data_IF_827492488572
#
_entry.id   IF_827492488572
#
_cell.length_a   1.000
_cell.length_b   1.000
_cell.length_c   1.000
_cell.angle_alpha   90.00
_cell.angle_beta   90.00
_cell.angle_gamma   90.00
#
_symmetry.space_group_name_H-M   'P 1'
#
loop_
_entity.id
_entity.type
_entity.pdbx_description
1 polymer ?
#
# COMPACT_ATOMS: atom_id res chain seq x y z
N UNK A 1 -10.02 -4.21 -14.83
CA UNK A 1 -10.53 -3.36 -13.58
C UNK A 1 -9.47 -2.55 -13.33
N UNK A 2 -9.97 -1.08 -13.00
CA UNK A 2 -8.83 -0.38 -13.00
C UNK A 2 -7.88 -0.13 -11.27
N UNK A 3 -7.85 -1.02 -10.58
CA UNK A 3 -7.68 -1.45 -9.48
C UNK A 3 -7.09 -2.41 -9.42
N UNK A 4 -6.15 -3.14 -10.77
CA UNK A 4 -5.63 -4.02 -11.22
C UNK A 4 -4.49 -3.67 -12.01
N UNK A 5 -4.87 -2.41 -12.59
CA UNK A 5 -3.55 -1.86 -13.89
C UNK A 5 -2.65 -1.04 -12.98
N UNK A 6 -1.77 -1.11 -13.03
CA UNK A 6 -0.48 -0.71 -12.59
C UNK A 6 -0.41 0.85 -12.76
N UNK A 7 -0.44 1.20 -14.38
CA UNK A 7 -0.74 2.49 -14.51
C UNK A 7 -1.38 3.57 -14.16
N UNK A 8 -2.84 2.79 -13.47
CA UNK A 8 -3.71 3.25 -12.53
C UNK A 8 -3.64 3.51 -10.88
N UNK A 9 -3.40 2.54 -10.40
CA UNK A 9 -2.26 2.82 -9.20
C UNK A 9 -1.25 3.22 -9.31
N UNK A 10 -0.27 3.02 -9.89
CA UNK A 10 0.87 4.40 -9.71
C UNK A 10 0.16 6.07 -9.53
N UNK A 11 -0.47 6.28 -10.81
CA UNK A 11 -1.24 7.25 -10.72
C UNK A 11 -1.64 8.02 -9.12
N UNK A 12 -2.95 7.17 -8.85
CA UNK A 12 -3.35 6.64 -7.41
C UNK A 12 -2.21 7.37 -6.24
N UNK A 13 -1.21 6.28 -6.33
CA UNK A 13 0.06 6.43 -5.16
C UNK A 13 0.42 8.07 -5.25
N UNK A 14 0.95 8.55 -6.62
CA UNK A 14 0.94 9.45 -6.89
C UNK A 14 0.44 10.43 -6.48
N UNK A 15 -1.37 10.45 -6.50
CA UNK A 15 -1.84 11.33 -6.07
C UNK A 15 -1.94 11.42 -4.53
N UNK A 16 -2.03 10.64 -3.90
CA UNK A 16 -1.59 10.31 -2.40
C UNK A 16 -0.55 11.21 -2.12
N UNK A 17 0.30 11.06 -2.87
CA UNK A 17 1.69 11.83 -2.48
C UNK A 17 1.98 13.21 -2.40
N UNK A 18 1.39 13.98 -3.60
CA UNK A 18 1.24 15.24 -4.29
C UNK A 18 0.28 15.74 -3.05
N UNK A 19 -0.70 15.31 -2.45
CA UNK A 19 -1.28 15.68 -1.87
C UNK A 19 -1.54 15.44 -0.62
N UNK A 20 -0.62 14.49 0.20
CA UNK A 20 0.12 14.93 1.47
C UNK A 20 1.69 14.94 2.04
N UNK A 21 2.22 16.34 1.04
CA UNK A 21 3.56 17.13 1.17
C UNK A 21 4.41 16.11 1.84
N UNK A 22 5.51 15.49 0.67
CA UNK A 22 6.85 15.41 1.06
C UNK A 22 7.84 14.65 2.67
N UNK A 23 6.77 14.26 3.81
CA UNK A 23 7.23 13.47 4.90
C UNK A 23 6.97 12.07 4.66
N UNK A 24 6.84 11.48 3.20
CA UNK A 24 6.02 10.23 2.71
C UNK A 24 6.80 8.75 3.34
N UNK A 25 6.34 7.82 3.37
CA UNK A 25 6.93 6.42 3.39
C UNK A 25 7.62 6.18 2.33
N UNK A 26 8.37 5.42 1.92
CA UNK A 26 9.09 4.72 0.42
C UNK A 26 8.34 4.24 0.48
N UNK A 27 7.36 4.39 -0.47
CA UNK A 27 6.60 3.90 -1.59
C UNK A 27 6.48 3.63 -3.11
N UNK A 28 6.78 2.53 -3.52
CA UNK A 28 7.11 1.98 -5.02
C UNK A 28 5.83 0.88 -5.30
N UNK A 29 5.41 1.28 -6.43
CA UNK A 29 4.70 0.59 -7.50
C UNK A 29 5.50 -0.47 -7.89
N UNK A 30 5.03 -1.91 -7.85
CA UNK A 30 6.02 -3.05 -8.79
C UNK A 30 5.37 -3.57 -9.93
N UNK A 31 5.87 -3.92 -10.88
CA UNK A 31 5.39 -4.53 -11.98
C UNK A 31 5.47 -6.30 -10.72
N UNK A 32 4.60 -7.33 -10.71
CA UNK A 32 4.48 -8.26 -10.29
C UNK A 32 4.89 -9.45 -11.81
N UNK A 33 6.04 -9.22 -11.45
CA UNK A 33 6.70 -10.21 -12.55
C UNK A 33 7.09 -11.67 -12.00
N UNK A 34 6.05 -12.44 -11.55
CA UNK A 34 5.39 -13.37 -11.68
C UNK A 34 3.83 -13.67 -12.08
N UNK A 35 3.92 -14.21 -13.05
CA UNK A 35 3.26 -14.88 -13.90
C UNK A 35 1.69 -13.37 -14.25
N UNK A 36 1.40 -13.13 -15.75
CA UNK A 36 0.71 -12.62 -15.81
C UNK A 36 -1.07 -13.48 -15.54
N UNK A 37 -0.94 -12.78 -14.19
CA UNK A 37 -2.52 -12.82 -13.83
C UNK A 37 -3.12 -11.94 -13.20
N UNK A 38 -4.44 -12.15 -13.11
CA UNK A 38 -5.10 -10.74 -12.32
C UNK A 38 -4.99 -9.80 -11.64
N UNK A 39 -3.65 -9.73 -10.85
CA UNK A 39 -3.00 -9.20 -9.60
C UNK A 39 -1.69 -8.36 -10.00
N UNK A 40 -2.05 -7.30 -11.29
CA UNK A 40 -0.85 -6.27 -11.11
C UNK A 40 -1.11 -5.26 -10.84
N UNK A 41 -1.26 -4.75 -9.71
CA UNK A 41 -1.62 -3.47 -9.11
C UNK A 41 -1.17 -3.60 -7.70
N UNK A 42 0.27 -4.39 -7.55
CA UNK A 42 0.70 -3.94 -6.18
C UNK A 42 1.26 -3.24 -5.82
N UNK A 43 1.65 -2.39 -4.54
CA UNK A 43 2.30 -1.40 -4.12
C UNK A 43 3.10 -2.13 -2.94
N UNK A 44 3.95 -1.64 -2.88
CA UNK A 44 4.89 -1.92 -2.08
C UNK A 44 5.42 -0.59 -1.38
N UNK A 45 5.26 -0.67 0.31
CA UNK A 45 5.90 0.42 0.89
C UNK A 45 6.71 0.04 2.29
N UNK A 46 7.89 1.21 2.14
CA UNK A 46 8.71 0.63 2.79
C UNK A 46 8.81 2.12 4.39
N UNK A 47 8.60 0.89 5.18
CA UNK A 47 8.61 2.01 6.87
C UNK A 47 9.95 1.88 7.31
N UNK A 48 9.89 3.29 7.76
CA UNK A 48 11.54 3.97 8.05
C UNK A 48 11.92 3.41 9.28
N UNK A 49 10.91 3.26 9.86
CA UNK A 49 11.01 2.47 11.28
C UNK A 49 11.55 1.25 11.61
N UNK A 50 11.58 0.56 10.61
CA UNK A 50 11.31 -1.14 10.93
C UNK A 50 11.85 -1.97 9.37
N UNK A 51 12.06 -0.77 8.84
CA UNK A 51 13.08 -1.59 7.27
C UNK A 51 12.31 -3.47 7.09
N UNK A 52 10.95 -2.63 7.05
CA UNK A 52 9.69 -4.19 6.56
C UNK A 52 9.04 -4.03 5.58
N UNK A 53 9.23 -4.90 4.59
CA UNK A 53 8.67 -4.89 3.69
C UNK A 53 7.24 -5.21 3.47
N UNK A 54 5.88 -4.05 3.14
CA UNK A 54 4.60 -4.07 3.50
C UNK A 54 4.39 -3.69 1.94
N UNK A 55 3.52 -5.03 1.62
CA UNK A 55 2.91 -5.05 0.32
C UNK A 55 1.26 -4.63 0.61
N UNK A 56 0.92 -3.55 -0.23
CA UNK A 56 -0.65 -3.49 -0.46
C UNK A 56 -1.19 -4.16 -1.59
N UNK A 57 -2.21 -5.03 -1.57
CA UNK A 57 -3.05 -5.20 -2.78
C UNK A 57 -4.23 -5.73 -2.44
N UNK A 58 -5.25 -5.60 -3.81
CA UNK A 58 -6.38 -5.99 -4.26
C UNK A 58 -6.45 -7.35 -3.89
N UNK A 59 -7.87 -7.33 -2.85
CA UNK A 59 -8.28 -9.03 -2.79
C UNK A 59 -9.69 -9.08 -2.97
N UNK A 60 -10.37 -9.99 -3.76
CA UNK A 60 -11.32 -10.43 -4.03
C UNK A 60 -11.97 -11.13 -2.43
N UNK A 61 -12.91 -10.43 -1.53
CA UNK A 61 -13.76 -10.81 -0.90
C UNK A 61 -15.24 -10.30 -1.18
N UNK A 62 -16.35 -11.35 -0.41
CA UNK A 62 -17.19 -11.84 -0.65
C UNK A 62 -17.47 -10.85 -2.04
N UNK A 63 -17.18 -11.26 -3.05
CA UNK A 63 -17.00 -10.55 -4.51
C UNK A 63 -16.55 -9.69 -4.42
N UNK A 64 -16.41 -8.63 -3.65
CA UNK A 64 -15.95 -7.28 -3.90
C UNK A 64 -14.34 -6.99 -3.78
N UNK A 65 -13.27 -5.86 -4.61
CA UNK A 65 -12.51 -5.62 -4.28
C UNK A 65 -12.02 -4.73 -3.02
N UNK A 66 -11.06 -5.95 -2.05
CA UNK A 66 -10.60 -4.66 -0.92
C UNK A 66 -8.78 -4.98 -0.87
N UNK A 67 -8.58 -3.84 -0.28
CA UNK A 67 -7.45 -3.72 -0.54
C UNK A 67 -6.88 -4.48 1.05
N UNK A 68 -5.62 -5.07 0.98
CA UNK A 68 -5.75 -5.85 2.24
C UNK A 68 -3.74 -5.31 2.33
N UNK A 69 -3.24 -5.10 3.69
CA UNK A 69 -1.73 -4.62 3.98
C UNK A 69 -1.48 -6.07 4.06
N UNK A 70 -0.35 -6.71 3.74
CA UNK A 70 0.92 -7.75 4.69
C UNK A 70 1.74 -7.26 4.82
N UNK A 71 2.36 -7.87 6.25
CA UNK A 71 3.56 -7.48 6.34
C UNK A 71 4.45 -8.52 6.73
N UNK A 72 5.92 -8.10 5.71
CA UNK A 72 6.03 -9.65 5.40
C UNK A 72 7.09 -10.30 6.53
N UNK A 73 7.04 -11.09 7.07
CA UNK A 73 8.05 -12.02 8.25
C UNK A 73 9.43 -11.30 8.16
N UNK A 74 9.74 -10.60 9.17
CA UNK A 74 11.14 -10.04 9.42
C UNK A 74 12.23 -11.29 9.56
N UNK A 75 13.22 -11.69 9.38
CA UNK A 75 14.62 -12.62 9.44
C UNK A 75 14.98 -12.16 11.23
N UNK A 76 14.23 -11.71 11.96
CA UNK A 76 14.76 -11.43 13.08
C UNK A 76 14.17 -10.28 13.54
N UNK A 77 14.29 -10.30 15.09
CA UNK A 77 13.57 -9.75 15.97
C UNK A 77 13.85 -8.16 16.34
N UNK A 78 13.51 -6.98 16.34
CA UNK A 78 13.84 -5.46 16.54
C UNK A 78 13.62 -5.22 17.99
N UNK A 79 14.65 -4.47 18.28
CA UNK A 79 14.60 -3.58 19.78
C UNK A 79 14.33 -2.18 19.19
N UNK A 80 13.12 -1.42 19.98
CA UNK A 80 13.06 -0.31 19.79
C UNK A 80 12.79 0.47 20.81
N UNK A 81 13.02 2.08 21.10
CA UNK A 81 13.04 3.14 22.03
C UNK A 81 11.77 3.44 21.61
N UNK A 82 11.55 4.34 22.34
CA UNK A 82 10.49 5.25 22.34
C UNK A 82 10.10 5.92 21.20
N UNK A 83 11.29 6.77 20.25
CA UNK A 83 11.53 7.48 19.39
C UNK A 83 11.06 6.46 18.36
N UNK A 84 11.88 5.27 17.74
CA UNK A 84 11.79 4.26 16.88
C UNK A 84 10.28 3.63 16.90
N UNK A 85 9.76 3.39 18.43
CA UNK A 85 8.30 3.13 18.40
C UNK A 85 7.32 4.38 17.88
N UNK A 86 7.43 5.47 18.52
CA UNK A 86 6.51 6.88 17.47
C UNK A 86 6.86 6.58 15.91
N UNK A 87 7.32 6.76 15.68
CA UNK A 87 8.25 6.66 14.72
C UNK A 87 7.63 5.63 13.51
N UNK A 88 7.48 4.26 13.96
CA UNK A 88 6.96 3.21 13.07
C UNK A 88 5.13 3.61 13.43
N UNK A 89 4.64 3.82 14.71
CA UNK A 89 3.30 4.14 14.68
C UNK A 89 2.47 5.24 13.88
N UNK A 90 3.67 6.67 13.47
CA UNK A 90 3.07 7.13 12.46
C UNK A 90 3.66 6.93 10.79
N UNK A 91 4.59 5.99 10.81
CA UNK A 91 4.36 5.09 9.15
C UNK A 91 3.03 4.24 9.30
N UNK A 92 3.02 3.43 10.46
CA UNK A 92 1.45 2.72 10.39
C UNK A 92 0.23 3.43 10.11
N UNK A 93 -0.07 4.57 10.46
CA UNK A 93 -0.74 5.82 10.31
C UNK A 93 -1.26 6.00 8.99
N UNK A 94 0.27 6.37 8.78
CA UNK A 94 0.16 6.95 6.96
C UNK A 94 0.07 5.52 6.16
N UNK A 95 0.39 4.46 6.37
CA UNK A 95 0.20 3.27 5.53
C UNK A 95 -1.48 2.75 5.29
N UNK A 96 -2.15 2.94 6.75
CA UNK A 96 -3.81 3.19 6.34
C UNK A 96 -4.33 4.29 6.24
N UNK A 97 -3.77 5.17 5.78
CA UNK A 97 -4.29 6.16 5.17
C UNK A 97 -4.47 6.17 3.43
N UNK A 98 -3.06 5.73 2.76
CA UNK A 98 -2.80 5.07 2.14
C UNK A 98 -3.72 3.95 0.93
N UNK A 99 -4.09 3.44 2.50
CA UNK A 99 -4.76 1.50 1.62
C UNK A 99 -6.03 2.09 1.98
N UNK A 100 -6.94 3.53 2.73
CA UNK A 100 -7.75 3.86 2.79
C UNK A 100 -8.27 4.63 1.51
N UNK A 101 -7.38 5.57 0.95
CA UNK A 101 -7.65 6.25 -0.30
C UNK A 101 -7.41 5.28 -1.41
N UNK A 102 -6.86 4.35 -1.33
CA UNK A 102 -6.93 3.29 -2.77
C UNK A 102 -7.97 2.40 -2.23
N UNK A 103 -8.38 1.93 -1.43
CA UNK A 103 -9.65 1.44 -1.67
C UNK A 103 -11.25 2.50 -1.94
N UNK A 104 -11.26 3.87 -1.64
CA UNK A 104 -11.88 4.89 -2.39
C UNK A 104 -11.89 5.15 -3.43
N UNK A 105 -10.72 5.16 -4.14
CA UNK A 105 -10.52 5.24 -5.28
C UNK A 105 -11.35 3.95 -6.55
N UNK A 106 -11.06 2.55 -5.86
CA UNK A 106 -11.27 1.34 -6.24
C UNK A 106 -12.62 1.05 -6.00
N UNK A 107 -13.73 1.77 -4.97
CA UNK A 107 -14.65 1.73 -4.69
C UNK A 107 -15.51 2.69 -5.49
N UNK A 108 -14.94 4.14 -6.16
CA UNK A 108 -15.97 4.97 -6.84
C UNK A 108 -16.08 4.02 -8.28
N UNK A 109 -14.79 3.34 -8.97
CA UNK A 109 -14.95 3.20 -10.18
C UNK A 109 -15.61 1.81 -10.05
N UNK A 110 -15.97 0.93 -9.04
CA UNK A 110 -16.66 -0.06 -9.03
C UNK A 110 -17.92 0.41 -9.23
N UNK A 111 -18.20 0.90 -8.04
CA UNK A 111 -19.98 1.66 -8.11
C UNK A 111 -19.86 2.56 -9.79
N UNK A 112 -19.40 2.94 -10.45
CA UNK A 112 -19.81 3.61 -11.53
C UNK A 112 -19.78 3.01 -13.01
N UNK A 113 -19.59 1.29 -12.68
CA UNK A 113 -19.97 0.88 -13.78
C UNK A 113 -20.45 -0.52 -12.86
#
# INVERSE_FOLDING_TARGET
MPYRDRTTVERWVNEYIVSHSADSLGVAVLDNNFESGPNSGMVVVTLRSASTITLLHPEIRLGLPVWVVTFEGRSASIDMDDADLRLLADDIARLAELRSFLQEKTDAVVLAH
#
